data_IF_361339091038
#
_entry.id   IF_361339091038
#
_cell.length_a   1.000
_cell.length_b   1.000
_cell.length_c   1.000
_cell.angle_alpha   90.00
_cell.angle_beta   90.00
_cell.angle_gamma   90.00
#
_symmetry.space_group_name_H-M   'P 1'
#
loop_
_entity.id
_entity.type
_entity.pdbx_description
1 polymer ?
#
# COMPACT_ATOMS: atom_id res chain seq x y z
N UNK A 1 9.92 2.26 -7.57
CA UNK A 1 8.44 3.29 -6.92
C UNK A 1 8.78 2.94 -5.11
N UNK A 2 8.29 4.30 -4.49
CA UNK A 2 8.09 4.52 -3.42
C UNK A 2 6.89 3.85 -2.76
N UNK A 3 6.89 2.79 -2.83
CA UNK A 3 5.54 2.04 -1.83
C UNK A 3 5.70 0.61 -1.78
N UNK A 4 4.73 0.13 -0.61
CA UNK A 4 4.90 -0.96 0.05
C UNK A 4 3.65 -1.83 0.20
N UNK A 5 3.15 -2.85 -0.44
CA UNK A 5 2.39 -3.44 -0.54
C UNK A 5 2.13 -4.30 0.40
N UNK A 6 0.69 -4.46 1.54
CA UNK A 6 0.14 -4.92 2.34
C UNK A 6 -0.63 -5.92 2.26
N UNK A 7 -0.64 -7.63 2.19
CA UNK A 7 -1.58 -8.47 1.95
C UNK A 7 -2.14 -8.85 3.44
N UNK A 8 -3.68 -8.84 3.04
CA UNK A 8 -4.57 -9.45 4.29
C UNK A 8 -5.64 -10.01 3.86
N UNK A 9 -5.41 -11.56 4.62
CA UNK A 9 -6.68 -12.06 3.73
C UNK A 9 -6.29 -12.13 2.11
N UNK A 10 -7.54 -12.04 1.13
CA UNK A 10 -7.43 -11.89 -0.21
C UNK A 10 -7.68 -10.05 -0.69
N UNK A 11 -6.74 -9.30 0.55
CA UNK A 11 -6.98 -8.07 -0.14
C UNK A 11 -5.51 -8.28 0.16
N UNK A 12 -5.10 -6.55 -0.97
CA UNK A 12 -4.24 -6.08 -0.70
C UNK A 12 -3.83 -4.27 -0.70
N UNK A 13 -3.20 -4.09 -0.13
CA UNK A 13 -3.22 -2.75 0.17
C UNK A 13 -2.09 -2.01 -0.14
N UNK A 14 -1.89 -1.09 -0.77
CA UNK A 14 -0.37 -0.23 -1.15
C UNK A 14 -0.79 1.16 -0.27
N UNK A 15 0.52 1.45 0.37
CA UNK A 15 1.37 2.78 0.88
C UNK A 15 2.26 3.21 0.48
N UNK A 16 2.44 4.68 0.57
CA UNK A 16 3.56 4.79 0.09
C UNK A 16 4.90 4.09 0.92
N UNK A 17 5.88 4.36 0.63
CA UNK A 17 7.24 3.21 1.25
C UNK A 17 8.01 4.52 2.13
N UNK A 18 7.72 5.83 2.34
CA UNK A 18 8.27 6.59 3.14
C UNK A 18 7.60 7.47 3.75
N UNK A 19 7.70 7.96 5.08
CA UNK A 19 6.86 9.20 5.85
C UNK A 19 7.48 9.89 6.15
N UNK A 20 8.02 11.62 5.54
CA UNK A 20 8.39 12.81 5.38
C UNK A 20 10.32 12.47 4.71
N UNK A 21 10.12 11.71 3.93
CA UNK A 21 11.26 10.79 3.74
C UNK A 21 12.38 9.87 4.44
N UNK A 22 11.68 9.92 5.41
CA UNK A 22 12.27 8.31 6.05
C UNK A 22 11.61 7.06 5.57
N UNK A 23 12.05 6.05 4.73
CA UNK A 23 12.10 4.73 4.14
C UNK A 23 11.07 4.32 5.60
N UNK A 24 9.66 3.15 5.14
CA UNK A 24 9.36 2.75 5.88
C UNK A 24 9.18 0.88 5.46
N UNK A 25 9.52 -0.15 6.99
CA UNK A 25 9.64 -1.46 6.35
C UNK A 25 7.66 -2.37 6.99
N UNK A 26 6.85 -2.40 6.21
CA UNK A 26 5.68 -2.85 7.61
C UNK A 26 5.27 -4.08 7.61
N UNK A 27 5.27 -4.91 8.62
CA UNK A 27 4.87 -6.05 9.19
C UNK A 27 3.22 -6.14 9.66
N UNK A 28 2.91 -7.26 9.91
CA UNK A 28 1.09 -7.27 10.03
C UNK A 28 0.94 -8.10 10.85
N UNK A 29 0.82 -7.74 12.49
CA UNK A 29 0.37 -8.34 13.72
C UNK A 29 -0.88 -9.47 13.33
N UNK A 30 -1.07 -10.21 14.62
CA UNK A 30 -2.14 -10.82 14.66
C UNK A 30 -3.49 -10.77 14.56
N UNK A 31 -3.73 -9.14 14.89
CA UNK A 31 -4.71 -8.25 15.18
C UNK A 31 -4.49 -7.39 14.01
N UNK A 32 -4.09 -7.79 12.70
CA UNK A 32 -3.85 -6.47 11.32
C UNK A 32 -3.05 -5.41 11.69
N UNK A 33 -2.91 -5.51 12.88
CA UNK A 33 -2.45 -3.91 13.08
C UNK A 33 -0.94 -3.73 11.92
N UNK A 34 -0.36 -2.57 11.37
CA UNK A 34 0.68 -2.48 10.93
C UNK A 34 1.67 -2.07 11.63
N UNK A 35 2.91 -2.44 11.67
CA UNK A 35 3.94 -1.88 12.17
C UNK A 35 5.33 -1.92 11.78
N UNK A 36 6.14 -0.50 11.78
CA UNK A 36 7.22 -0.17 10.86
C UNK A 36 8.09 -1.14 11.51
N UNK A 37 9.15 -1.96 11.11
CA UNK A 37 10.16 -2.91 11.94
C UNK A 37 11.71 -2.16 12.01
N UNK A 38 11.42 -0.41 11.21
CA UNK A 38 12.40 0.30 11.66
C UNK A 38 12.41 1.46 13.06
N UNK A 39 10.91 1.86 12.93
CA UNK A 39 10.96 2.89 13.89
C UNK A 39 9.88 2.41 15.14
N UNK A 40 9.53 1.09 14.79
CA UNK A 40 8.35 0.69 15.89
C UNK A 40 6.63 1.46 15.86
N UNK A 41 6.97 1.99 15.20
CA UNK A 41 5.83 2.70 14.59
C UNK A 41 4.37 1.81 14.59
N UNK A 42 3.61 2.10 15.00
CA UNK A 42 2.25 1.15 15.07
C UNK A 42 1.20 2.27 14.28
N UNK A 43 0.51 1.14 13.46
CA UNK A 43 -0.87 1.88 12.76
C UNK A 43 -2.05 0.58 12.68
N UNK A 44 -2.91 1.51 12.37
CA UNK A 44 -4.15 0.29 12.68
C UNK A 44 -3.97 -0.66 11.06
N UNK A 45 -5.17 -1.48 10.61
CA UNK A 45 -4.92 -2.27 9.44
C UNK A 45 -5.44 -1.17 8.27
N UNK A 46 -5.80 0.17 8.61
CA UNK A 46 -6.25 1.06 7.43
C UNK A 46 -5.50 2.36 7.55
N UNK A 47 -4.27 2.10 7.84
CA UNK A 47 -2.74 2.58 8.05
C UNK A 47 -3.40 4.09 8.77
N UNK A 48 -3.81 3.91 10.36
CA UNK A 48 -4.57 5.14 11.18
C UNK A 48 -3.42 5.05 12.10
N UNK A 49 -2.51 6.14 12.67
CA UNK A 49 -1.53 6.10 13.64
C UNK A 49 -2.00 5.91 14.77
N UNK A 50 -1.61 4.80 15.56
CA UNK A 50 -1.92 4.51 16.63
C UNK A 50 -0.50 4.66 18.07
N UNK A 51 0.80 4.93 17.70
CA UNK A 51 1.19 4.83 18.54
C UNK A 51 2.80 4.79 17.78
N UNK A 52 4.00 5.52 18.67
CA UNK A 52 5.37 5.62 17.74
C UNK A 52 6.17 6.57 17.33
N UNK A 53 7.32 6.37 17.27
CA UNK A 53 8.21 7.89 16.55
C UNK A 53 7.74 8.69 15.52
N UNK A 54 6.74 7.82 14.62
CA UNK A 54 6.01 8.49 13.24
C UNK A 54 5.07 8.56 12.92
N UNK A 55 4.89 9.60 13.90
CA UNK A 55 2.93 10.78 14.02
C UNK A 55 2.48 11.11 13.18
N UNK A 56 2.46 10.85 11.95
CA UNK A 56 1.98 10.21 10.86
C UNK A 56 0.96 9.71 10.80
N UNK A 57 -0.12 9.22 9.76
CA UNK A 57 -0.67 8.78 9.11
C UNK A 57 -0.12 7.94 7.85
N UNK A 58 -0.58 6.29 7.50
CA UNK A 58 -0.01 6.21 6.17
C UNK A 58 -0.61 7.19 4.83
N UNK A 59 0.58 6.95 4.17
CA UNK A 59 -0.14 7.84 2.97
C UNK A 59 -0.56 6.54 1.84
N UNK A 60 -1.77 6.28 1.72
CA UNK A 60 -2.51 5.14 0.92
C UNK A 60 -2.40 5.73 -0.82
N UNK A 61 -1.51 4.56 -1.27
CA UNK A 61 -1.34 4.21 -3.31
C UNK A 61 -2.75 3.64 -3.41
N UNK A 62 -3.10 4.55 -4.21
CA UNK A 62 -4.52 3.83 -4.87
C UNK A 62 -3.81 2.40 -6.03
N UNK A 63 -4.43 1.09 -5.92
CA UNK A 63 -3.42 0.79 -6.30
C UNK A 63 -4.91 -0.80 -7.01
N UNK A 64 -5.14 -1.44 -8.12
CA UNK A 64 -6.20 -2.37 -8.38
C UNK A 64 -5.44 -3.62 -8.92
N UNK A 65 -6.09 -4.83 -8.22
CA UNK A 65 -5.78 -5.63 -9.10
C UNK A 65 -6.82 -6.64 -9.60
N UNK A 66 -6.19 -6.31 -10.92
CA UNK A 66 -7.54 -6.51 -12.08
C UNK A 66 -6.88 -7.76 -13.26
N UNK A 67 -7.86 -8.13 -14.18
CA UNK A 67 -7.55 -8.73 -15.05
C UNK A 67 -7.26 -7.42 -16.25
N UNK A 68 -6.25 -7.27 -17.08
CA UNK A 68 -6.28 -6.02 -18.38
C UNK A 68 -7.27 -5.69 -18.54
N UNK A 69 -8.16 -7.43 -19.33
CA UNK A 69 -9.65 -6.95 -19.83
C UNK A 69 -10.44 -6.59 -19.42
N UNK A 70 -10.68 -6.40 -18.09
CA UNK A 70 -11.72 -5.87 -16.93
C UNK A 70 -11.48 -4.40 -17.11
N UNK A 71 -9.79 -4.35 -16.94
CA UNK A 71 -9.30 -2.66 -16.85
C UNK A 71 -9.86 -1.95 -17.52
N UNK A 72 -9.67 -2.57 -18.70
CA UNK A 72 -10.19 -1.92 -20.24
C UNK A 72 -11.16 -1.59 -20.51
N UNK A 73 -12.32 -2.21 -19.82
CA UNK A 73 -13.91 -1.74 -19.73
C UNK A 73 -14.19 -0.69 -18.88
N UNK A 74 -13.48 -0.04 -17.93
CA UNK A 74 -13.39 0.86 -17.37
C UNK A 74 -12.23 2.44 -17.90
N UNK A 75 -11.35 1.85 -18.73
CA UNK A 75 -10.81 2.47 -19.39
C UNK A 75 -10.59 2.74 -21.13
N UNK A 76 -11.40 2.90 -21.48
CA UNK A 76 -11.72 2.66 -23.06
C UNK A 76 -10.82 3.59 -24.22
N UNK A 77 -10.75 4.56 -23.67
CA UNK A 77 -9.21 5.52 -24.17
C UNK A 77 -7.74 4.51 -24.59
N UNK A 78 -7.69 3.30 -23.74
CA UNK A 78 -6.52 2.94 -23.50
C UNK A 78 -5.88 2.06 -24.93
N UNK A 79 -4.95 2.23 -25.99
CA UNK A 79 -4.46 1.35 -26.63
C UNK A 79 -3.55 0.03 -26.61
N UNK A 80 -4.05 -1.10 -27.03
CA UNK A 80 -2.81 -2.63 -26.61
C UNK A 80 -2.01 -1.70 -28.18
N UNK A 81 -0.40 -1.86 -27.26
CA UNK A 81 0.58 -2.00 -28.26
C UNK A 81 1.26 -3.44 -28.11
N UNK A 82 1.35 -4.21 -29.49
CA UNK A 82 1.87 -4.99 -29.77
C UNK A 82 3.40 -5.22 -29.83
N UNK A 83 4.45 -5.23 -29.63
CA UNK A 83 5.68 -5.13 -30.22
C UNK A 83 5.61 -6.31 -31.32
N UNK A 84 6.55 -5.58 -32.57
CA UNK A 84 6.85 -6.47 -33.89
C UNK A 84 7.79 -7.28 -33.60
#
# INVERSE_FOLDING_TARGET
>A
LDVVFVARGDSVNAYKGSIGGQAIDLSTDQDGALRDTRSDTVWDARGKYRSGPLRADLDPVAISDEYWFSWRAFHPASTTIRPA
#
